data_IF_974174126837
#
_entry.id   IF_974174126837
#
_cell.length_a   1.000
_cell.length_b   1.000
_cell.length_c   1.000
_cell.angle_alpha   90.00
_cell.angle_beta   90.00
_cell.angle_gamma   90.00
#
_symmetry.space_group_name_H-M   'P 1'
#
loop_
_entity.id
_entity.type
_entity.pdbx_description
1 polymer ?
#
# COMPACT_ATOMS: atom_id res chain seq x y z
N UNK A 1 52.14 -48.00 -24.76
CA UNK A 1 51.48 -47.13 -25.27
C UNK A 1 49.85 -47.56 -25.05
N UNK A 2 49.07 -47.06 -23.84
CA UNK A 2 47.73 -46.54 -24.16
C UNK A 2 47.31 -45.76 -22.48
N UNK A 3 47.61 -44.19 -22.81
CA UNK A 3 47.00 -43.59 -21.35
C UNK A 3 45.74 -43.62 -21.64
N UNK A 4 45.14 -43.87 -20.36
CA UNK A 4 43.68 -44.20 -19.73
C UNK A 4 43.49 -42.23 -19.31
N UNK A 5 42.23 -41.54 -19.76
CA UNK A 5 42.01 -40.25 -19.67
C UNK A 5 41.00 -40.78 -17.98
N UNK A 6 40.83 -40.63 -16.95
CA UNK A 6 39.93 -39.59 -15.74
C UNK A 6 39.69 -38.60 -16.40
N UNK A 7 37.85 -39.22 -16.88
CA UNK A 7 37.14 -37.65 -17.26
C UNK A 7 36.21 -37.57 -16.17
N UNK A 8 36.63 -36.40 -15.21
CA UNK A 8 35.77 -35.46 -13.76
C UNK A 8 34.34 -35.56 -15.00
N UNK A 9 33.13 -36.36 -13.86
CA UNK A 9 31.76 -35.38 -14.06
C UNK A 9 31.51 -34.49 -13.69
N UNK A 10 31.54 -33.02 -14.05
CA UNK A 10 31.05 -31.86 -13.38
C UNK A 10 29.61 -32.30 -13.23
N UNK A 11 29.08 -32.31 -11.99
CA UNK A 11 27.71 -32.36 -11.78
C UNK A 11 27.15 -30.90 -11.29
N UNK A 12 26.34 -30.51 -11.84
CA UNK A 12 25.62 -29.09 -12.18
C UNK A 12 24.84 -29.52 -11.41
N UNK A 13 24.40 -28.58 -10.14
CA UNK A 13 23.75 -28.35 -9.06
C UNK A 13 22.82 -27.76 -9.49
N UNK A 14 21.58 -28.23 -10.39
CA UNK A 14 20.41 -26.90 -10.47
C UNK A 14 19.98 -26.64 -8.93
N UNK A 15 19.88 -25.52 -8.55
CA UNK A 15 19.22 -24.97 -7.54
C UNK A 15 17.64 -24.48 -7.88
N UNK A 16 16.96 -25.31 -8.09
CA UNK A 16 15.56 -25.15 -8.16
C UNK A 16 15.23 -24.39 -6.94
N UNK A 17 15.18 -22.76 -7.30
CA UNK A 17 14.25 -21.55 -6.44
C UNK A 17 13.13 -21.97 -6.64
N UNK A 18 12.23 -22.87 -5.29
CA UNK A 18 10.85 -22.86 -5.15
C UNK A 18 10.39 -21.73 -4.57
N UNK A 19 10.15 -20.50 -5.72
CA UNK A 19 9.07 -20.04 -5.46
C UNK A 19 8.19 -20.27 -4.64
N UNK A 20 7.85 -19.91 -3.12
CA UNK A 20 7.41 -20.25 -2.55
C UNK A 20 5.68 -19.23 -2.99
N UNK A 21 4.50 -19.28 -3.14
CA UNK A 21 3.23 -18.79 -3.63
C UNK A 21 3.90 -17.59 -2.71
N UNK A 22 4.11 -16.31 -2.97
CA UNK A 22 3.28 -14.97 -2.53
C UNK A 22 2.28 -14.92 -2.29
N UNK A 23 2.26 -15.18 -0.93
CA UNK A 23 0.92 -14.84 0.12
C UNK A 23 0.11 -13.69 -0.52
N UNK A 24 -1.26 -14.36 -1.08
CA UNK A 24 -1.92 -13.36 -2.00
C UNK A 24 -2.99 -12.99 -0.42
N UNK A 25 -1.91 -11.27 0.24
CA UNK A 25 -3.47 -10.77 0.54
C UNK A 25 -4.06 -10.16 -0.07
N UNK A 26 -5.53 -10.85 0.06
CA UNK A 26 -6.66 -11.08 -0.86
C UNK A 26 -7.39 -9.51 -1.09
N UNK A 27 -7.37 -8.85 -1.96
CA UNK A 27 -7.85 -7.68 -2.40
C UNK A 27 -9.23 -8.02 -1.56
N UNK A 28 -9.35 -7.06 -0.43
CA UNK A 28 -10.75 -6.88 -0.11
C UNK A 28 -11.58 -5.70 -0.57
N UNK A 29 -12.01 -5.14 -1.41
CA UNK A 29 -12.58 -4.63 -2.71
C UNK A 29 -14.18 -4.71 -2.31
N UNK A 30 -14.26 -3.41 -2.27
CA UNK A 30 -15.90 -2.97 -1.75
C UNK A 30 -16.39 -2.31 -3.44
N UNK A 31 -17.76 -2.79 -3.52
CA UNK A 31 -18.48 -2.32 -4.92
C UNK A 31 -18.91 -0.75 -4.57
N UNK A 32 -18.50 0.12 -5.14
CA UNK A 32 -19.11 1.59 -5.31
C UNK A 32 -19.23 1.66 -6.70
N UNK A 33 -20.65 2.09 -6.65
CA UNK A 33 -21.77 2.38 -8.07
C UNK A 33 -21.25 1.56 -9.14
N UNK A 34 -20.97 0.47 -9.54
CA UNK A 34 -20.91 -0.30 -10.48
C UNK A 34 -19.06 -0.05 -10.90
N UNK A 35 -18.17 0.26 -9.95
CA UNK A 35 -16.87 0.34 -9.73
C UNK A 35 -16.59 -0.31 -8.83
N UNK A 36 -15.18 -0.77 -8.53
CA UNK A 36 -14.17 -1.65 -7.18
C UNK A 36 -13.32 -0.23 -6.41
N UNK A 37 -13.93 -0.09 -5.04
CA UNK A 37 -12.59 0.06 -4.39
C UNK A 37 -11.83 -0.87 -3.45
N UNK A 38 -10.78 -0.28 -2.97
CA UNK A 38 -10.04 -0.99 -1.87
C UNK A 38 -10.92 -0.47 -0.74
N UNK A 39 -11.07 -1.49 0.18
CA UNK A 39 -11.80 -1.08 1.56
C UNK A 39 -10.78 -0.38 2.45
N UNK A 40 -9.32 -0.84 2.54
CA UNK A 40 -8.44 -0.22 3.02
C UNK A 40 -7.61 0.48 2.07
N UNK A 41 -6.71 1.20 3.11
CA UNK A 41 -5.08 2.06 2.83
C UNK A 41 -4.33 0.82 2.24
N UNK A 42 -3.35 0.87 1.52
CA UNK A 42 -2.76 -0.25 0.94
C UNK A 42 -1.61 -0.29 2.06
N UNK A 43 -1.76 -1.81 2.61
CA UNK A 43 -0.57 -1.96 3.73
C UNK A 43 0.91 -1.77 3.52
N UNK A 44 1.29 -1.37 4.07
CA UNK A 44 2.99 -1.97 4.25
C UNK A 44 3.67 -3.29 3.81
N UNK A 45 2.54 -4.19 4.21
CA UNK A 45 2.98 -5.80 3.40
C UNK A 45 2.62 -5.63 1.97
N UNK A 46 1.81 -5.60 1.84
CA UNK A 46 1.61 -5.20 0.30
C UNK A 46 1.96 -4.54 -0.78
N UNK A 47 2.78 -3.32 -0.09
CA UNK A 47 3.50 -2.61 -1.16
C UNK A 47 4.92 -3.07 -0.57
N UNK A 48 5.68 -3.96 0.33
CA UNK A 48 6.75 -4.63 0.10
C UNK A 48 6.50 -5.94 -0.93
N UNK A 49 5.30 -6.31 -1.23
CA UNK A 49 5.27 -7.96 -1.96
C UNK A 49 5.51 -6.95 -3.63
N UNK A 50 4.84 -5.86 -3.68
CA UNK A 50 4.59 -5.56 -5.05
C UNK A 50 6.44 -4.53 -5.28
N UNK A 51 6.95 -4.53 -4.00
CA UNK A 51 8.63 -3.70 -4.58
C UNK A 51 9.57 -5.20 -4.57
N UNK A 52 9.45 -6.12 -3.95
CA UNK A 52 9.83 -7.61 -4.14
C UNK A 52 9.94 -7.79 -5.69
N UNK A 53 8.24 -8.07 -5.99
CA UNK A 53 7.87 -8.47 -7.16
C UNK A 53 8.58 -7.61 -8.35
N UNK A 54 8.77 -6.49 -8.46
CA UNK A 54 8.78 -5.78 -9.47
C UNK A 54 10.25 -5.02 -9.48
N UNK A 55 11.50 -5.52 -8.22
CA UNK A 55 12.44 -4.66 -7.45
C UNK A 55 12.15 -3.35 -7.66
N UNK A 56 10.95 -2.37 -7.22
CA UNK A 56 11.46 -1.01 -6.83
C UNK A 56 12.14 -1.02 -5.38
N UNK A 57 12.40 0.23 -5.68
CA UNK A 57 13.21 1.09 -4.81
C UNK A 57 12.40 2.45 -4.76
N UNK A 58 11.96 2.58 -3.44
CA UNK A 58 10.93 4.15 -3.53
C UNK A 58 11.66 5.24 -3.76
N UNK A 59 11.74 6.60 -3.75
CA UNK A 59 12.65 8.01 -3.74
C UNK A 59 12.95 8.01 -2.36
N UNK A 60 11.88 7.99 -1.40
CA UNK A 60 12.19 7.76 -0.13
C UNK A 60 13.29 6.86 0.19
N UNK A 61 13.46 5.87 0.04
CA UNK A 61 14.66 4.90 -0.19
C UNK A 61 16.06 5.70 -1.03
N UNK A 62 16.11 5.98 -1.83
CA UNK A 62 17.10 6.60 -2.66
C UNK A 62 17.11 8.05 -2.07
N UNK A 63 16.26 8.29 -1.59
CA UNK A 63 16.84 10.04 -1.04
C UNK A 63 17.22 9.58 0.53
N UNK A 64 17.38 8.51 0.83
CA UNK A 64 17.68 8.58 2.63
C UNK A 64 16.93 8.71 3.66
N UNK A 65 15.62 9.33 3.45
CA UNK A 65 14.44 9.36 3.73
C UNK A 65 13.21 10.62 3.19
N UNK A 66 11.76 10.08 3.98
CA UNK A 66 10.74 10.54 3.91
C UNK A 66 10.72 11.59 4.38
N UNK A 67 9.59 12.53 4.01
CA UNK A 67 8.85 14.20 4.78
C UNK A 67 8.14 13.85 5.53
N UNK A 68 8.06 14.41 6.87
CA UNK A 68 7.04 14.71 7.91
C UNK A 68 6.82 16.06 7.92
N UNK A 69 6.11 16.62 8.54
CA UNK A 69 5.62 18.02 8.63
C UNK A 69 5.88 17.96 10.40
N UNK A 70 6.88 19.13 10.68
CA UNK A 70 7.17 19.44 12.04
C UNK A 70 7.11 20.92 12.03
N UNK A 71 8.63 21.43 11.97
CA UNK A 71 8.11 22.56 11.78
C UNK A 71 8.49 23.37 10.29
N UNK A 72 7.62 22.79 9.58
CA UNK A 72 7.53 22.66 8.08
C UNK A 72 8.35 21.29 7.34
N UNK A 73 8.32 20.81 6.27
CA UNK A 73 8.55 19.73 5.41
C UNK A 73 9.75 19.54 6.35
N UNK A 74 10.45 18.56 6.71
CA UNK A 74 11.28 17.86 7.29
C UNK A 74 11.74 16.87 6.14
N UNK A 75 12.98 16.53 5.84
CA UNK A 75 13.06 15.12 5.54
C UNK A 75 13.90 13.93 6.43
N UNK A 76 13.14 13.51 7.12
CA UNK A 76 13.48 12.27 8.58
C UNK A 76 14.59 11.14 7.76
N UNK A 77 15.72 11.21 8.45
CA UNK A 77 16.42 10.08 8.24
C UNK A 77 16.29 8.59 8.05
N UNK A 78 16.48 7.48 7.32
CA UNK A 78 15.90 6.45 6.98
C UNK A 78 14.41 6.40 6.93
N UNK A 79 13.41 7.31 7.12
CA UNK A 79 12.20 7.14 6.90
C UNK A 79 11.41 6.73 5.46
N UNK A 80 11.01 5.28 5.55
CA UNK A 80 10.97 5.02 4.06
C UNK A 80 9.25 3.87 4.71
N UNK A 81 8.55 3.49 3.41
CA UNK A 81 7.55 2.27 3.52
C UNK A 81 8.11 1.29 4.27
N UNK A 82 8.76 0.57 4.58
CA UNK A 82 9.09 -0.52 5.57
C UNK A 82 9.48 -0.20 6.68
N UNK A 83 9.66 1.39 6.92
CA UNK A 83 10.42 2.39 8.32
C UNK A 83 9.55 3.27 8.75
N UNK A 84 8.50 3.43 8.40
CA UNK A 84 7.39 4.52 8.45
C UNK A 84 8.21 5.73 9.14
N UNK A 85 8.64 5.02 10.72
CA UNK A 85 9.24 6.31 11.53
C UNK A 85 10.38 5.75 11.84
N UNK A 86 11.19 5.60 10.97
CA UNK A 86 12.81 5.33 10.92
C UNK A 86 13.25 3.70 11.30
N UNK A 87 12.11 2.87 12.45
CA UNK A 87 12.04 1.75 13.03
C UNK A 87 11.24 1.44 12.55
N UNK A 88 11.57 -0.31 12.54
CA UNK A 88 10.90 -1.05 12.38
C UNK A 88 9.09 -0.91 12.65
N UNK A 89 7.67 -0.87 11.91
CA UNK A 89 6.74 -0.40 12.28
C UNK A 89 5.92 -2.00 13.25
N UNK A 90 5.39 -1.69 13.91
CA UNK A 90 4.87 -2.90 15.14
C UNK A 90 3.97 -3.20 14.43
N UNK A 91 2.96 -3.00 13.16
CA UNK A 91 2.41 -3.94 11.95
C UNK A 91 2.80 -3.44 10.93
N UNK A 92 2.68 -4.83 10.08
CA UNK A 92 3.08 -4.49 8.72
C UNK A 92 1.43 -4.56 7.62
N UNK A 93 0.27 -4.07 8.68
CA UNK A 93 -1.05 -3.95 7.90
C UNK A 93 -1.07 -2.10 7.93
N UNK A 94 -0.37 -1.80 8.87
CA UNK A 94 -0.04 -0.39 9.12
C UNK A 94 -0.36 0.08 7.20
N UNK A 95 -0.78 1.56 7.03
CA UNK A 95 -0.83 2.17 5.91
C UNK A 95 0.36 2.04 5.40
N UNK A 96 1.22 1.57 4.42
CA UNK A 96 2.17 2.56 3.36
C UNK A 96 1.92 3.92 2.92
N UNK A 97 3.30 4.06 3.87
CA UNK A 97 3.62 5.54 4.00
C UNK A 97 4.95 6.09 2.86
N UNK A 98 5.43 7.28 3.08
CA UNK A 98 6.57 7.32 2.11
C UNK A 98 6.57 7.53 0.79
N UNK A 99 5.98 7.15 0.16
CA UNK A 99 5.49 6.54 -1.00
C UNK A 99 4.71 7.85 -1.88
N UNK A 100 5.14 8.12 -3.21
CA UNK A 100 4.89 9.40 -3.96
C UNK A 100 3.83 8.86 -4.80
N UNK A 101 3.41 9.68 -5.57
CA UNK A 101 2.11 9.29 -6.50
C UNK A 101 2.43 7.98 -7.28
N UNK A 102 3.75 8.74 -8.23
CA UNK A 102 4.00 7.39 -9.36
C UNK A 102 4.29 5.84 -9.03
N UNK A 103 5.17 5.83 -7.78
CA UNK A 103 4.77 4.86 -7.12
C UNK A 103 3.53 4.16 -6.41
N UNK A 104 2.59 5.22 -6.08
CA UNK A 104 0.95 4.36 -5.86
C UNK A 104 0.28 3.95 -7.37
N UNK A 105 0.73 4.59 -8.33
CA UNK A 105 0.48 4.51 -9.30
C UNK A 105 0.65 3.33 -10.31
N UNK A 106 2.06 3.02 -10.69
CA UNK A 106 2.74 1.50 -10.48
C UNK A 106 2.77 0.11 -9.69
N UNK A 107 2.02 0.60 -8.12
CA UNK A 107 1.21 -0.77 -7.63
C UNK A 107 0.02 -0.81 -8.04
N UNK A 108 -0.66 0.28 -8.13
CA UNK A 108 -1.86 -0.16 -8.55
C UNK A 108 -1.87 -0.90 -9.87
N UNK A 109 -1.17 -0.10 -11.03
CA UNK A 109 -1.07 -1.26 -11.83
C UNK A 109 -0.86 -2.65 -12.09
N UNK A 110 0.12 -2.87 -10.93
CA UNK A 110 0.88 -4.20 -10.93
C UNK A 110 -0.73 -4.81 -9.97
N UNK A 111 -1.57 -4.12 -9.35
CA UNK A 111 -2.28 -5.53 -8.23
C UNK A 111 -3.48 -5.21 -9.49
N UNK A 112 -3.28 -4.97 -10.95
CA UNK A 112 -4.39 -5.04 -11.60
C UNK A 112 -5.71 -3.51 -11.59
N UNK A 113 -4.91 -2.84 -11.22
CA UNK A 113 -5.99 -1.69 -10.90
C UNK A 113 -5.30 -0.55 -10.95
N UNK A 114 -5.80 0.78 -10.54
CA UNK A 114 -5.52 2.38 -11.06
C UNK A 114 -5.87 2.84 -9.76
N UNK A 115 -5.39 4.20 -9.31
CA UNK A 115 -5.39 5.39 -8.52
C UNK A 115 -7.04 5.68 -9.11
N UNK A 116 -8.00 5.94 -8.02
CA UNK A 116 -9.05 6.70 -8.11
C UNK A 116 -9.40 7.95 -8.73
N UNK A 117 -10.39 8.44 -9.63
CA UNK A 117 -10.34 10.14 -9.71
C UNK A 117 -10.88 10.51 -8.46
N UNK A 118 -10.34 11.84 -8.56
CA UNK A 118 -11.34 12.81 -7.79
C UNK A 118 -12.42 12.53 -7.29
N UNK A 119 -13.56 12.18 -8.65
CA UNK A 119 -15.24 12.25 -8.44
C UNK A 119 -15.57 10.80 -7.43
N UNK A 120 -14.35 9.51 -7.93
CA UNK A 120 -14.60 8.47 -7.15
C UNK A 120 -14.29 8.52 -5.93
N UNK A 121 -13.12 9.52 -5.40
CA UNK A 121 -12.69 9.24 -4.32
C UNK A 121 -13.45 9.95 -3.12
N UNK A 122 -14.40 11.05 -3.41
CA UNK A 122 -15.01 12.11 -3.09
C UNK A 122 -16.50 11.13 -2.71
N UNK A 123 -16.83 10.61 -3.95
CA UNK A 123 -17.62 10.18 -4.47
C UNK A 123 -17.97 8.43 -2.62
N UNK A 124 -17.00 7.85 -2.50
CA UNK A 124 -16.85 6.84 -2.03
C UNK A 124 -16.73 7.12 -0.38
N UNK A 125 -15.92 8.48 0.25
CA UNK A 125 -15.95 9.15 1.17
C UNK A 125 -17.25 9.78 1.75
N UNK A 126 -17.76 10.29 0.89
CA UNK A 126 -18.89 11.23 1.22
C UNK A 126 -20.27 10.99 1.15
N UNK A 127 -20.73 9.54 0.29
CA UNK A 127 -22.06 9.16 -0.41
C UNK A 127 -22.32 7.99 0.50
N UNK A 128 -22.98 7.79 1.13
CA UNK A 128 -23.67 6.77 1.69
C UNK A 128 -23.96 5.41 0.79
N UNK A 129 -22.71 3.92 0.34
CA UNK A 129 -23.54 2.71 -0.30
C UNK A 129 -23.95 1.81 0.69
N UNK A 130 -23.96 1.77 1.89
CA UNK A 130 -24.88 0.25 2.63
C UNK A 130 -26.13 0.81 2.91
N UNK A 131 -26.80 -0.54 3.71
CA UNK A 131 -27.90 -0.16 4.22
C UNK A 131 -28.38 0.97 5.47
N UNK A 132 -27.12 1.24 5.63
CA UNK A 132 -27.44 2.48 6.85
C UNK A 132 -26.94 2.03 8.48
N UNK A 133 -26.44 0.60 8.14
CA UNK A 133 -26.49 0.33 9.91
C UNK A 133 -25.76 0.69 10.96
N UNK A 134 -25.26 1.80 10.31
CA UNK A 134 -24.01 3.09 11.54
C UNK A 134 -25.54 4.19 11.87
N UNK A 135 -25.90 4.37 12.94
CA UNK A 135 -26.82 4.93 13.51
C UNK A 135 -27.16 5.90 12.79
N UNK A 136 -26.97 6.66 11.51
CA UNK A 136 -27.44 7.45 11.06
C UNK A 136 -27.41 8.35 9.52
N UNK A 137 -26.85 7.23 8.75
CA UNK A 137 -26.56 7.18 6.93
C UNK A 137 -27.66 7.08 6.45
N UNK A 138 -28.23 7.80 5.57
CA UNK A 138 -29.25 7.38 4.43
C UNK A 138 -28.62 6.82 3.27
N UNK A 139 -28.71 5.68 3.20
CA UNK A 139 -28.31 5.04 1.52
C UNK A 139 -28.76 6.26 0.00
N UNK A 140 -27.33 6.77 -0.28
CA UNK A 140 -27.30 7.05 -1.41
C UNK A 140 -26.77 8.82 -1.23
N UNK A 141 -27.21 9.68 0.43
CA UNK A 141 -27.27 10.38 0.56
C UNK A 141 -25.44 11.00 0.37
N UNK A 142 -25.65 12.37 0.07
CA UNK A 142 -24.00 12.76 0.49
C UNK A 142 -23.88 13.53 1.49
N UNK A 143 -23.16 13.62 1.78
CA UNK A 143 -22.75 14.41 3.39
C UNK A 143 -22.04 15.53 3.28
N UNK A 144 -21.95 16.15 3.66
CA UNK A 144 -20.88 17.42 4.21
C UNK A 144 -18.99 17.04 4.64
N UNK A 145 -19.71 15.99 5.15
CA UNK A 145 -18.37 15.16 5.96
C UNK A 145 -18.34 13.70 5.67
N UNK A 146 -17.22 13.03 5.81
CA UNK A 146 -17.29 11.47 5.89
C UNK A 146 -17.74 11.05 7.02
N UNK A 147 -17.69 11.55 7.97
CA UNK A 147 -18.20 11.66 9.66
C UNK A 147 -20.19 11.55 9.63
N UNK A 148 -20.25 12.51 8.45
CA UNK A 148 -21.97 12.77 8.33
C UNK A 148 -22.18 14.38 8.26
N UNK A 149 -23.14 14.50 8.70
CA UNK A 149 -23.35 16.18 8.97
C UNK A 149 -22.49 17.17 9.95
N UNK A 150 -21.57 16.48 10.33
CA UNK A 150 -20.76 17.43 10.84
C UNK A 150 -19.48 16.56 11.37
N UNK A 151 -17.92 17.40 11.36
CA UNK A 151 -17.13 16.93 11.71
C UNK A 151 -16.61 15.83 12.81
N UNK A 152 -17.42 15.72 13.40
CA UNK A 152 -17.66 15.33 15.15
C UNK A 152 -16.88 13.65 14.51
N UNK A 153 -15.95 13.45 15.13
CA UNK A 153 -15.28 12.11 15.11
C UNK A 153 -14.20 11.98 14.09
N UNK A 154 -14.15 13.46 13.35
CA UNK A 154 -12.74 12.91 12.70
C UNK A 154 -11.88 13.06 12.59
N UNK A 155 -10.24 12.26 12.53
CA UNK A 155 -9.04 12.06 12.91
C UNK A 155 -8.12 13.60 13.44
N UNK A 156 -8.87 14.76 12.80
CA UNK A 156 -8.02 16.02 12.92
C UNK A 156 -9.01 17.14 13.48
N UNK A 157 -10.03 16.90 13.83
CA UNK A 157 -11.11 17.64 14.25
C UNK A 157 -10.95 18.43 15.49
N UNK A 158 -9.51 17.91 16.43
CA UNK A 158 -9.52 18.38 17.40
C UNK A 158 -8.24 19.46 17.31
N UNK A 159 -7.59 20.45 18.06
CA UNK A 159 -6.21 20.85 17.81
C UNK A 159 -5.01 20.10 17.94
N UNK A 160 -4.31 20.38 17.17
CA UNK A 160 -3.26 19.89 17.13
C UNK A 160 -2.38 19.59 18.53
N UNK A 161 -1.74 18.31 19.09
CA UNK A 161 -1.68 18.86 20.67
C UNK A 161 -0.24 19.43 20.52
#
# INVERSE_FOLDING_TARGET
MKTQRIGSKALALAMVLAGGPLTAHGQDRVSIDGSFMERYEISIARFADFALATGRTTAAELDGGGHEWGNGWERRAGWNVHRPFGVPPQSLQWPAVHVNWYEARDFCAWAGGRLPSRVEWTRAAYTEQGEGVRSGFVKGQTYPYPTGRSEDGANTNASDP
#
